data_IF_489356630012
#
_entry.id   IF_489356630012
#
_cell.length_a   1.000
_cell.length_b   1.000
_cell.length_c   1.000
_cell.angle_alpha   90.00
_cell.angle_beta   90.00
_cell.angle_gamma   90.00
#
_symmetry.space_group_name_H-M   'P 1'
#
loop_
_entity.id
_entity.type
_entity.pdbx_description
1 polymer ?
#
# COMPACT_ATOMS: atom_id res chain seq x y z
N UNK A 1 -23.16 -67.26 55.53
CA UNK A 1 -21.98 -67.05 55.74
C UNK A 1 -20.86 -68.62 54.58
N UNK A 2 -19.81 -67.49 54.21
CA UNK A 2 -19.07 -66.36 53.23
C UNK A 2 -18.02 -66.61 53.53
N UNK A 3 -17.18 -66.45 52.27
CA UNK A 3 -16.30 -66.01 52.12
C UNK A 3 -15.55 -64.86 50.81
N UNK A 4 -14.38 -63.86 50.72
CA UNK A 4 -13.74 -64.12 49.58
C UNK A 4 -14.10 -62.28 49.16
N UNK A 5 -13.54 -61.31 48.75
CA UNK A 5 -12.20 -61.20 48.10
C UNK A 5 -11.44 -60.22 48.19
N UNK A 6 -10.23 -60.26 47.73
CA UNK A 6 -8.94 -59.44 47.88
C UNK A 6 -9.09 -58.16 46.89
N UNK A 7 -7.95 -57.58 47.18
CA UNK A 7 -7.18 -56.70 46.21
C UNK A 7 -7.46 -55.29 45.36
N UNK A 8 -6.67 -54.21 45.40
CA UNK A 8 -7.23 -53.30 44.63
C UNK A 8 -6.25 -52.00 45.37
N UNK A 9 -5.04 -52.01 45.00
CA UNK A 9 -3.96 -50.67 45.26
C UNK A 9 -4.34 -49.44 44.49
N UNK A 10 -3.88 -47.94 44.95
CA UNK A 10 -4.13 -47.11 44.62
C UNK A 10 -3.63 -46.63 43.27
N UNK A 11 -4.71 -45.71 42.87
CA UNK A 11 -3.96 -45.32 41.59
C UNK A 11 -3.67 -43.78 41.78
N UNK A 12 -2.62 -43.28 41.32
CA UNK A 12 -1.91 -41.83 41.31
C UNK A 12 -2.80 -41.69 40.36
N UNK A 13 -3.20 -40.22 40.08
CA UNK A 13 -4.09 -39.58 39.11
C UNK A 13 -3.49 -38.44 38.71
N UNK A 14 -2.87 -38.63 37.53
CA UNK A 14 -1.54 -37.60 37.19
C UNK A 14 -2.87 -36.31 36.39
N UNK A 15 -2.55 -35.41 37.13
CA UNK A 15 -3.05 -34.19 36.05
C UNK A 15 -2.32 -34.13 34.84
N UNK A 16 -2.90 -34.23 33.91
CA UNK A 16 -2.40 -33.74 32.20
C UNK A 16 -3.72 -32.24 32.01
N UNK A 17 -2.81 -31.37 32.69
CA UNK A 17 -3.37 -30.12 32.27
C UNK A 17 -3.10 -30.23 30.67
N UNK A 18 -3.71 -30.05 30.03
CA UNK A 18 -4.03 -29.39 28.89
C UNK A 18 -3.40 -28.59 28.30
N UNK A 19 -2.28 -28.39 27.96
CA UNK A 19 -1.86 -26.57 27.37
C UNK A 19 -2.53 -26.41 26.27
N UNK A 20 -3.53 -25.32 26.34
CA UNK A 20 -4.17 -24.75 24.83
C UNK A 20 -3.11 -24.61 23.36
N UNK A 21 -3.51 -25.07 22.50
CA UNK A 21 -2.51 -25.11 21.34
C UNK A 21 -2.27 -23.66 20.49
N UNK A 22 -1.14 -23.42 20.42
CA UNK A 22 -0.91 -22.24 20.47
C UNK A 22 -1.29 -21.36 19.14
N UNK A 23 -2.09 -21.73 18.60
CA UNK A 23 -3.03 -21.20 17.30
C UNK A 23 -4.20 -19.99 17.29
N UNK A 24 -4.42 -20.00 18.95
CA UNK A 24 -5.77 -18.93 19.11
C UNK A 24 -4.91 -17.70 18.69
N UNK A 25 -5.21 -17.20 17.57
CA UNK A 25 -5.08 -15.32 17.79
C UNK A 25 -6.10 -15.34 18.94
N UNK A 26 -5.56 -13.96 20.28
CA UNK A 26 -6.10 -13.47 20.81
C UNK A 26 -7.68 -12.26 20.59
N UNK A 27 -8.35 -12.30 20.77
CA UNK A 27 -9.50 -11.41 20.87
C UNK A 27 -9.19 -10.11 20.42
N UNK A 28 -8.07 -9.60 21.10
CA UNK A 28 -7.39 -8.13 20.97
C UNK A 28 -6.55 -8.15 19.88
N UNK A 29 -5.81 -9.26 19.62
CA UNK A 29 -4.55 -9.02 17.98
C UNK A 29 -5.98 -9.32 16.63
N UNK A 30 -7.05 -9.53 16.84
CA UNK A 30 -8.26 -9.62 15.95
C UNK A 30 -9.11 -8.28 15.68
N UNK A 31 -9.39 -8.00 17.11
CA UNK A 31 -9.63 -6.49 16.89
C UNK A 31 -8.78 -5.60 16.46
N UNK A 32 -7.37 -5.51 16.68
CA UNK A 32 -6.30 -4.49 15.72
C UNK A 32 -6.23 -4.88 14.30
N UNK A 33 -6.43 -6.54 13.81
CA UNK A 33 -6.29 -6.81 12.94
C UNK A 33 -7.18 -6.54 11.67
N UNK A 34 -8.85 -6.23 12.32
CA UNK A 34 -10.28 -5.45 11.98
C UNK A 34 -9.74 -4.23 11.76
N UNK A 35 -9.08 -3.69 12.64
CA UNK A 35 -9.06 -1.51 12.63
C UNK A 35 -7.95 -1.50 11.86
N UNK A 36 -7.02 -2.32 11.68
CA UNK A 36 -5.81 -2.40 10.54
C UNK A 36 -6.40 -2.48 9.09
N UNK A 37 -7.14 -3.85 8.67
CA UNK A 37 -7.63 -3.48 7.50
C UNK A 37 -8.73 -2.85 7.10
N UNK A 38 -9.72 -2.03 8.48
CA UNK A 38 -10.62 -1.50 7.97
C UNK A 38 -9.83 0.10 7.56
N UNK A 39 -8.62 0.51 7.92
CA UNK A 39 -8.05 1.75 7.53
C UNK A 39 -7.53 1.53 6.45
N UNK A 40 -6.96 0.64 6.11
CA UNK A 40 -6.24 0.24 5.03
C UNK A 40 -7.32 0.23 3.88
N UNK A 41 -8.13 -0.30 3.85
CA UNK A 41 -9.38 -0.05 2.79
C UNK A 41 -9.73 1.38 3.04
N UNK A 42 -9.91 1.97 3.85
CA UNK A 42 -10.25 3.87 3.48
C UNK A 42 -9.30 4.23 2.95
N UNK A 43 -8.00 3.81 3.31
CA UNK A 43 -7.04 4.69 2.42
C UNK A 43 -7.47 4.40 0.88
N UNK A 44 -7.31 3.21 0.83
CA UNK A 44 -7.40 2.08 -0.67
C UNK A 44 -8.54 2.90 -1.44
N UNK A 45 -9.74 3.41 -0.83
CA UNK A 45 -10.68 3.91 -1.32
C UNK A 45 -11.20 5.45 -1.90
N UNK A 46 -9.94 5.84 -0.58
CA UNK A 46 -9.46 7.43 -0.67
C UNK A 46 -8.46 7.64 -2.15
N UNK A 47 -7.79 6.90 -2.68
CA UNK A 47 -6.72 6.98 -3.48
C UNK A 47 -7.34 6.36 -4.57
N UNK A 48 -8.59 4.98 -4.63
CA UNK A 48 -9.34 5.22 -6.04
C UNK A 48 -10.62 6.19 -6.51
N UNK A 49 -10.99 6.89 -5.72
CA UNK A 49 -11.89 8.63 -5.69
C UNK A 49 -10.64 8.93 -6.24
N UNK A 50 -9.42 9.84 -5.93
CA UNK A 50 -8.54 10.65 -6.66
C UNK A 50 -8.04 9.90 -8.13
N UNK A 51 -8.21 8.65 -8.14
CA UNK A 51 -7.19 7.89 -9.24
C UNK A 51 -8.45 6.54 -9.66
N UNK A 52 -9.16 6.16 -10.23
CA UNK A 52 -10.03 5.41 -10.68
C UNK A 52 -9.28 3.87 -10.90
N UNK A 53 -9.21 2.94 -10.78
CA UNK A 53 -8.85 1.77 -11.60
C UNK A 53 -9.77 1.84 -13.12
N UNK A 54 -9.05 2.00 -14.13
CA UNK A 54 -10.21 2.18 -15.47
C UNK A 54 -10.22 3.32 -15.89
N UNK A 55 -9.49 4.34 -15.15
CA UNK A 55 -9.23 5.52 -15.71
C UNK A 55 -9.19 5.65 -17.27
N UNK A 56 -9.67 6.20 -18.38
CA UNK A 56 -9.43 6.38 -19.49
C UNK A 56 -8.61 7.47 -19.56
N UNK A 57 -6.95 6.95 -20.17
CA UNK A 57 -6.02 7.61 -20.22
C UNK A 57 -5.54 7.96 -21.57
N UNK A 58 -6.48 7.78 -22.68
CA UNK A 58 -5.95 7.38 -23.96
C UNK A 58 -5.21 6.38 -24.54
N UNK A 59 -4.09 6.72 -24.65
CA UNK A 59 -3.10 5.68 -24.94
C UNK A 59 -2.21 5.35 -24.18
N UNK A 60 -2.78 5.44 -22.92
CA UNK A 60 -2.29 4.72 -21.71
C UNK A 60 -2.99 4.12 -21.08
N UNK A 61 -2.84 3.07 -20.05
CA UNK A 61 -3.92 2.58 -19.19
C UNK A 61 -2.93 2.35 -17.49
N UNK A 62 -4.16 2.86 -16.55
CA UNK A 62 -3.87 2.02 -14.89
C UNK A 62 -3.90 0.68 -14.96
N UNK A 63 -3.21 0.00 -14.63
CA UNK A 63 -2.59 -1.31 -14.21
C UNK A 63 -3.01 -1.73 -12.83
N UNK A 64 -2.74 -0.72 -11.86
CA UNK A 64 -2.51 -1.05 -10.36
C UNK A 64 -2.61 0.57 -10.10
N UNK A 65 -2.91 0.67 -9.06
CA UNK A 65 -3.32 1.87 -8.04
C UNK A 65 -2.59 0.99 -6.36
N UNK A 66 -1.54 1.26 -5.99
CA UNK A 66 -1.29 1.18 -4.30
C UNK A 66 -2.38 2.06 -3.25
N UNK A 67 -2.85 1.96 -2.09
CA UNK A 67 -2.65 2.47 -0.94
C UNK A 67 -1.13 3.30 -0.84
N UNK A 68 -1.25 4.37 0.33
CA UNK A 68 -0.09 5.10 0.31
C UNK A 68 0.86 4.08 1.39
N UNK A 69 2.29 4.21 0.75
CA UNK A 69 3.39 3.44 1.28
C UNK A 69 4.41 3.97 1.59
N UNK A 70 5.56 4.10 2.32
CA UNK A 70 6.66 4.90 2.44
C UNK A 70 6.17 6.49 2.08
N UNK A 71 5.20 6.91 2.52
CA UNK A 71 4.62 8.28 2.54
C UNK A 71 4.30 8.77 1.14
N UNK A 72 4.09 7.61 -0.09
CA UNK A 72 3.32 8.13 -1.31
C UNK A 72 2.72 7.13 -1.96
N UNK A 73 1.77 7.40 -2.59
CA UNK A 73 0.71 6.35 -3.48
C UNK A 73 1.69 5.99 -4.88
N UNK A 74 1.79 4.62 -4.90
CA UNK A 74 2.52 4.18 -6.56
C UNK A 74 1.60 3.96 -7.27
N UNK A 75 0.86 4.84 -8.68
CA UNK A 75 0.29 4.01 -9.79
C UNK A 75 1.53 3.46 -10.69
N UNK A 76 0.72 2.11 -10.93
CA UNK A 76 1.79 1.18 -12.06
C UNK A 76 0.76 2.10 -13.88
N UNK A 77 1.56 2.26 -14.87
CA UNK A 77 0.92 2.69 -16.17
C UNK A 77 1.64 1.62 -16.89
N UNK A 78 0.93 1.70 -18.31
CA UNK A 78 1.44 0.89 -19.07
C UNK A 78 1.49 1.97 -20.52
N UNK A 79 2.44 1.85 -20.70
CA UNK A 79 2.69 2.69 -22.38
C UNK A 79 1.85 2.42 -23.36
N UNK A 80 1.61 2.70 -24.48
CA UNK A 80 0.82 2.04 -25.67
C UNK A 80 1.15 0.92 -26.36
N UNK A 81 2.90 0.73 -26.27
CA UNK A 81 3.75 -0.86 -26.81
C UNK A 81 3.47 -1.62 -25.60
N UNK A 82 2.61 -1.29 -24.96
CA UNK A 82 2.71 -2.24 -23.22
C UNK A 82 3.68 -2.19 -22.18
N UNK A 83 4.95 -1.31 -22.50
CA UNK A 83 5.55 -1.21 -21.25
C UNK A 83 5.08 -0.72 -19.77
N UNK A 84 5.36 -1.47 -18.91
CA UNK A 84 5.14 -1.30 -17.71
C UNK A 84 6.35 0.31 -17.12
N UNK A 85 5.19 0.82 -16.44
CA UNK A 85 6.05 2.02 -15.13
C UNK A 85 5.20 1.82 -14.15
N UNK A 86 6.49 3.42 -13.01
CA UNK A 86 5.62 3.25 -11.87
C UNK A 86 5.58 4.97 -11.66
N UNK A 87 4.88 5.18 -11.61
CA UNK A 87 4.34 6.67 -11.08
C UNK A 87 4.09 6.63 -9.31
N UNK A 88 5.26 7.74 -8.97
CA UNK A 88 4.86 7.61 -7.31
C UNK A 88 4.38 9.31 -7.32
N UNK A 89 3.31 9.25 -6.77
CA UNK A 89 2.67 10.41 -6.13
C UNK A 89 2.55 10.97 -4.89
N UNK A 90 3.48 11.92 -4.49
CA UNK A 90 3.99 12.38 -3.46
C UNK A 90 3.04 13.75 -3.21
N UNK A 91 3.04 14.12 -1.98
CA UNK A 91 2.45 16.10 -1.37
C UNK A 91 3.78 16.72 -2.38
N UNK A 92 3.16 17.72 -2.95
CA UNK A 92 3.72 18.71 -3.41
C UNK A 92 4.40 19.79 -2.79
N UNK A 93 6.23 19.86 -3.13
CA UNK A 93 6.85 20.63 -2.60
C UNK A 93 7.46 21.71 -3.30
N UNK A 94 7.40 22.77 -3.61
CA UNK A 94 8.31 23.65 -4.08
C UNK A 94 9.75 23.31 -4.25
N UNK A 95 10.47 22.61 -3.19
CA UNK A 95 11.91 22.84 -3.58
C UNK A 95 12.59 21.41 -3.91
N UNK A 96 11.48 20.56 -4.66
CA UNK A 96 11.18 19.31 -5.36
C UNK A 96 10.33 19.65 -6.65
N UNK A 97 10.52 19.45 -7.28
CA UNK A 97 9.21 19.43 -8.74
C UNK A 97 9.47 17.92 -9.57
N UNK A 98 7.90 17.77 -9.67
CA UNK A 98 7.83 16.28 -9.97
C UNK A 98 8.22 16.59 -11.49
N UNK A 99 7.71 15.19 -11.98
CA UNK A 99 8.03 15.52 -14.01
C UNK A 99 6.33 15.83 -14.49
N UNK A 100 5.41 16.17 -13.39
CA UNK A 100 4.46 17.17 -13.28
C UNK A 100 3.94 16.94 -12.15
N UNK A 101 3.14 18.43 -11.75
CA UNK A 101 2.70 18.65 -10.40
C UNK A 101 0.75 19.27 -11.31
N UNK A 102 0.38 19.08 -9.48
CA UNK A 102 -0.97 19.20 -10.10
C UNK A 102 -0.86 20.40 -8.45
N UNK A 103 -2.19 20.75 -7.69
CA UNK A 103 -2.76 21.95 -6.92
C UNK A 103 -1.92 21.16 -5.33
N UNK A 104 -2.26 19.88 -5.41
CA UNK A 104 -1.79 19.45 -3.99
C UNK A 104 -0.25 18.11 -4.01
N UNK A 105 0.10 17.46 -5.12
CA UNK A 105 1.04 16.71 -5.54
C UNK A 105 1.96 17.05 -6.48
N UNK A 106 2.91 16.43 -6.49
CA UNK A 106 3.85 16.12 -7.66
C UNK A 106 4.06 14.79 -7.85
N UNK A 107 4.35 14.48 -8.91
CA UNK A 107 4.50 12.96 -9.78
C UNK A 107 5.84 13.02 -10.22
N UNK A 108 6.63 11.61 -9.90
CA UNK A 108 7.63 11.11 -10.18
C UNK A 108 7.44 9.83 -10.76
N UNK A 109 8.76 9.75 -11.79
CA UNK A 109 8.71 8.09 -12.06
C UNK A 109 9.72 7.31 -11.69
N UNK A 110 9.68 6.70 -11.14
CA UNK A 110 10.29 5.39 -10.08
C UNK A 110 11.35 4.76 -11.57
N UNK A 111 12.59 5.16 -11.71
CA UNK A 111 13.17 4.54 -12.52
C UNK A 111 14.32 3.80 -12.17
N UNK A 112 14.66 4.01 -10.41
CA UNK A 112 16.17 3.74 -10.34
C UNK A 112 17.04 4.82 -10.16
N UNK A 113 16.82 5.38 -11.68
CA UNK A 113 17.75 6.27 -11.75
C UNK A 113 18.32 7.46 -11.49
N UNK A 114 18.43 7.95 -10.36
CA UNK A 114 18.83 8.87 -9.53
C UNK A 114 19.23 9.82 -9.62
N UNK A 115 18.44 10.39 -11.00
CA UNK A 115 18.41 11.85 -12.10
C UNK A 115 19.24 11.50 -13.11
N UNK A 116 20.55 10.05 -13.02
CA UNK A 116 21.18 9.77 -14.28
C UNK A 116 20.41 9.22 -15.42
N UNK A 117 19.47 8.61 -15.37
CA UNK A 117 18.62 8.22 -16.35
C UNK A 117 17.68 8.70 -16.82
N UNK A 118 18.06 9.36 -18.18
CA UNK A 118 16.67 9.92 -18.83
C UNK A 118 15.37 9.04 -18.94
N UNK A 119 14.50 9.74 -18.38
CA UNK A 119 13.00 9.28 -18.37
C UNK A 119 12.44 9.10 -20.31
N UNK A 120 11.91 7.93 -20.48
CA UNK A 120 11.24 7.25 -21.83
C UNK A 120 10.19 8.70 -22.19
N UNK A 121 10.30 9.55 -23.49
CA UNK A 121 9.37 10.32 -23.53
C UNK A 121 8.01 9.69 -23.47
N UNK A 122 7.42 8.64 -23.97
CA UNK A 122 5.96 7.99 -23.15
C UNK A 122 5.42 8.14 -21.88
N UNK A 123 6.36 7.20 -21.11
CA UNK A 123 6.42 7.86 -19.98
C UNK A 123 6.01 9.06 -19.44
N UNK A 124 6.92 9.96 -20.06
CA UNK A 124 6.65 11.21 -19.51
C UNK A 124 5.61 12.05 -19.70
N UNK A 125 4.87 11.54 -21.04
CA UNK A 125 3.53 12.38 -21.52
C UNK A 125 2.36 10.96 -20.83
N UNK A 126 2.68 10.32 -19.96
CA UNK A 126 1.93 9.35 -19.58
C UNK A 126 1.43 10.07 -18.51
N UNK A 127 2.92 10.12 -17.60
CA UNK A 127 2.42 11.18 -16.34
C UNK A 127 1.70 12.61 -16.31
N UNK A 128 2.18 13.44 -17.23
CA UNK A 128 1.20 14.54 -17.45
C UNK A 128 -0.29 14.82 -17.71
N UNK A 129 -0.50 13.31 -18.58
CA UNK A 129 -2.00 12.51 -18.79
C UNK A 129 -2.66 12.43 -17.46
N UNK A 130 -1.43 11.72 -16.30
CA UNK A 130 -2.35 11.29 -14.68
C UNK A 130 -2.28 13.06 -14.60
N UNK A 131 -1.64 13.37 -14.20
CA UNK A 131 -1.81 14.56 -13.09
C UNK A 131 -3.08 15.87 -13.87
N UNK A 132 -2.84 15.77 -15.43
CA UNK A 132 -4.26 16.46 -15.55
C UNK A 132 -5.93 16.05 -15.40
N UNK A 133 -5.44 14.64 -14.96
CA UNK A 133 -6.47 13.71 -14.54
C UNK A 133 -6.99 14.23 -12.78
N UNK A 134 -5.91 13.97 -12.28
CA UNK A 134 -5.65 14.21 -10.84
C UNK A 134 -6.16 15.97 -10.33
N UNK A 135 -5.28 16.88 -10.93
CA UNK A 135 -5.79 18.35 -11.43
C UNK A 135 -7.42 18.40 -11.11
N UNK A 136 -8.11 17.60 -11.74
CA UNK A 136 -9.81 17.82 -12.26
C UNK A 136 -10.37 17.36 -10.96
N UNK A 137 -9.61 16.16 -10.76
CA UNK A 137 -10.68 15.73 -9.46
C UNK A 137 -10.74 16.35 -8.18
N UNK A 138 -8.87 16.83 -7.96
CA UNK A 138 -8.91 18.03 -6.89
C UNK A 138 -9.87 19.25 -7.14
N UNK A 139 -9.96 20.01 -7.68
CA UNK A 139 -10.95 20.84 -8.19
C UNK A 139 -12.49 20.32 -7.79
N UNK A 140 -12.93 19.08 -7.91
CA UNK A 140 -14.05 18.87 -7.03
C UNK A 140 -14.72 18.37 -5.68
N UNK A 141 -13.37 18.84 -4.93
CA UNK A 141 -13.43 18.63 -3.74
C UNK A 141 -13.06 17.08 -2.89
N UNK A 142 -12.91 15.91 -4.20
CA UNK A 142 -12.55 15.26 -3.39
C UNK A 142 -11.59 14.65 -2.30
N UNK A 143 -12.21 13.94 -1.23
CA UNK A 143 -11.28 14.11 -0.08
C UNK A 143 -9.83 13.43 -0.26
N UNK A 144 -8.40 14.24 -0.27
CA UNK A 144 -6.99 13.99 -0.54
C UNK A 144 -6.47 12.77 0.46
N UNK A 145 -5.49 12.52 0.31
CA UNK A 145 -4.53 11.31 1.08
C UNK A 145 -3.53 12.07 1.62
N UNK A 146 -3.12 11.66 2.99
CA UNK A 146 -2.35 12.12 3.71
C UNK A 146 -0.75 11.90 2.85
N UNK A 147 -0.26 12.60 2.35
CA UNK A 147 1.09 12.41 1.49
C UNK A 147 2.38 12.77 2.05
N UNK A 148 3.78 12.29 2.10
CA UNK A 148 4.82 12.88 2.41
C UNK A 148 5.52 14.30 1.31
N UNK A 149 5.98 15.26 1.73
CA UNK A 149 6.97 15.65 0.16
C UNK A 149 7.67 14.44 -0.13
N UNK A 150 8.63 14.80 -1.45
CA UNK A 150 9.88 14.20 -1.58
C UNK A 150 11.02 14.18 -0.88
N UNK A 151 11.69 15.64 0.15
CA UNK A 151 12.61 15.44 0.72
C UNK A 151 11.83 15.11 2.05
N UNK A 152 10.98 14.56 2.73
CA UNK A 152 10.36 14.10 3.75
C UNK A 152 10.12 12.30 3.50
N UNK A 153 9.94 12.24 2.64
CA UNK A 153 10.05 10.39 2.44
C UNK A 153 11.51 10.26 2.52
N UNK A 154 12.39 11.44 1.78
CA UNK A 154 14.14 10.81 1.87
C UNK A 154 14.44 10.53 2.97
N UNK A 155 14.15 11.70 3.78
CA UNK A 155 15.16 11.41 4.98
C UNK A 155 14.63 10.69 5.93
N UNK A 156 12.84 9.82 6.32
CA UNK A 156 12.33 8.93 6.79
C UNK A 156 12.72 7.43 6.55
N UNK A 157 12.85 7.60 4.87
CA UNK A 157 12.94 6.09 4.53
C UNK A 157 13.95 6.53 3.34
N UNK A 158 15.19 6.61 3.67
CA UNK A 158 16.80 6.75 3.25
C UNK A 158 17.03 5.52 1.99
N UNK A 159 16.20 4.38 2.74
CA UNK A 159 17.00 3.08 1.24
C UNK A 159 15.57 2.39 1.63
N UNK A 160 14.42 3.37 1.05
CA UNK A 160 13.01 2.22 0.96
C UNK A 160 12.79 1.82 -0.47
N UNK A 161 12.44 0.48 -0.86
CA UNK A 161 12.36 0.12 -1.56
C UNK A 161 10.87 0.26 -2.00
N UNK A 162 11.22 1.59 -3.13
CA UNK A 162 10.21 2.06 -3.62
C UNK A 162 9.39 1.19 -5.03
N UNK A 163 9.78 0.98 -5.29
CA UNK A 163 9.76 0.00 -6.61
C UNK A 163 8.75 -1.36 -6.28
N UNK A 164 7.63 -0.94 -7.15
CA UNK A 164 6.66 -2.82 -7.39
C UNK A 164 6.55 -3.12 -8.37
N UNK A 165 7.20 -2.65 -9.39
CA UNK A 165 7.53 -3.45 -10.39
C UNK A 165 8.92 -4.37 -9.93
N UNK A 166 8.31 -5.93 -9.67
CA UNK A 166 9.39 -6.67 -9.65
C UNK A 166 10.20 -7.21 -10.97
#
# INVERSE_FOLDING_TARGET
MGTARAAGSAADVGAAGAQPAADTVTAQEAVQQIEYDAATARELAMVEALIPAGLDMGNWSIEKVQAPRLGAIAVVMRTPKGDAFQVDMLRRDASAAGLADTKHFSLFIANSGNGSKSTDEWQARGVKVLAHHISRTERSGAPLPELMTFAQRERQHPFGNYGILG
#
